data_IF_668226726133
#
_entry.id   IF_668226726133
#
_cell.length_a   1.000
_cell.length_b   1.000
_cell.length_c   1.000
_cell.angle_alpha   90.00
_cell.angle_beta   90.00
_cell.angle_gamma   90.00
#
_symmetry.space_group_name_H-M   'P 1'
#
loop_
_entity.id
_entity.type
_entity.pdbx_description
1 polymer ?
#
# COMPACT_ATOMS: atom_id res chain seq x y z
N UNK A 1 34.83 15.27 -26.47
CA UNK A 1 35.41 14.68 -25.92
C UNK A 1 33.77 14.04 -25.74
N UNK A 2 33.41 13.34 -26.43
CA UNK A 2 31.92 12.26 -26.60
C UNK A 2 31.76 11.41 -25.15
N UNK A 3 30.56 11.77 -24.50
CA UNK A 3 30.09 11.01 -23.17
C UNK A 3 29.31 10.07 -23.68
N UNK A 4 29.41 9.20 -23.79
CA UNK A 4 28.71 7.60 -24.58
C UNK A 4 27.60 6.95 -23.11
N UNK A 5 26.60 7.89 -22.98
CA UNK A 5 25.44 6.85 -21.60
C UNK A 5 25.06 5.60 -22.03
N UNK A 6 25.47 5.07 -21.31
CA UNK A 6 25.03 3.57 -21.37
C UNK A 6 23.45 3.40 -21.07
N UNK A 7 23.02 2.78 -22.54
CA UNK A 7 21.20 2.53 -22.65
C UNK A 7 21.65 0.84 -22.07
N UNK A 8 20.77 1.09 -20.49
CA UNK A 8 20.52 0.29 -19.71
C UNK A 8 18.78 -0.62 -20.42
N UNK A 9 19.00 -0.76 -21.39
CA UNK A 9 17.78 -1.68 -21.58
C UNK A 9 17.60 -2.97 -20.63
N UNK A 10 16.52 -2.61 -19.39
CA UNK A 10 16.40 -3.99 -18.71
C UNK A 10 15.08 -4.14 -19.60
N UNK A 11 15.57 -5.38 -20.56
CA UNK A 11 14.51 -5.93 -21.12
C UNK A 11 14.12 -6.58 -19.67
N UNK A 12 12.44 -7.05 -19.83
CA UNK A 12 11.88 -7.32 -19.32
C UNK A 12 11.77 -8.77 -19.82
N UNK A 13 12.63 -9.84 -19.45
CA UNK A 13 12.59 -11.17 -19.52
C UNK A 13 11.09 -11.81 -19.51
N UNK A 14 10.28 -12.29 -20.45
CA UNK A 14 9.10 -12.26 -20.74
C UNK A 14 8.55 -13.42 -18.94
N UNK A 15 7.53 -12.49 -18.39
CA UNK A 15 6.97 -13.09 -18.14
C UNK A 15 5.58 -13.76 -19.03
N UNK A 16 6.21 -15.32 -19.13
CA UNK A 16 4.84 -15.78 -19.78
C UNK A 16 3.90 -16.12 -18.33
N UNK A 17 2.61 -16.21 -19.01
CA UNK A 17 1.52 -16.41 -18.06
C UNK A 17 1.72 -17.92 -17.65
N UNK A 18 1.76 -18.07 -16.23
CA UNK A 18 2.17 -19.41 -15.54
C UNK A 18 0.89 -19.52 -14.73
N UNK A 19 0.31 -20.77 -15.05
CA UNK A 19 -1.20 -21.04 -14.05
C UNK A 19 -0.82 -22.24 -12.37
N UNK A 20 -1.49 -21.81 -11.47
CA UNK A 20 -0.92 -22.05 -9.91
C UNK A 20 -1.93 -22.61 -8.85
N UNK A 21 -1.95 -24.00 -8.18
CA UNK A 21 -2.49 -24.81 -6.58
C UNK A 21 -1.36 -24.83 -6.16
N UNK A 22 -1.47 -24.27 -4.52
CA UNK A 22 -1.22 -25.17 -3.29
C UNK A 22 -1.69 -26.45 -2.70
N UNK A 23 -1.34 -26.99 -1.46
CA UNK A 23 -2.20 -28.11 -1.21
C UNK A 23 -2.59 -27.83 0.16
N UNK A 24 -4.18 -27.97 0.16
CA UNK A 24 -5.18 -28.10 0.67
C UNK A 24 -5.85 -29.52 0.58
N UNK A 25 -5.62 -30.52 1.32
CA UNK A 25 -6.35 -31.82 1.48
C UNK A 25 -7.21 -32.47 1.22
N UNK A 26 -7.63 -33.36 0.70
CA UNK A 26 -8.86 -34.10 0.61
C UNK A 26 -9.35 -34.47 2.35
N UNK A 27 -10.67 -35.15 1.87
CA UNK A 27 -11.36 -35.91 2.72
C UNK A 27 -12.80 -35.46 2.95
N UNK A 28 -14.03 -36.01 2.25
CA UNK A 28 -15.28 -36.25 2.57
C UNK A 28 -15.78 -37.60 1.63
N UNK A 29 -16.71 -38.36 2.43
CA UNK A 29 -16.95 -39.56 2.16
C UNK A 29 -18.62 -39.78 1.97
N UNK A 30 -18.81 -40.53 1.21
CA UNK A 30 -20.16 -40.75 0.77
C UNK A 30 -21.11 -41.00 1.88
N UNK A 31 -22.04 -40.73 1.84
CA UNK A 31 -23.23 -40.89 2.62
C UNK A 31 -24.78 -40.79 2.60
N UNK A 32 -25.50 -41.45 1.55
CA UNK A 32 -26.98 -41.04 0.70
C UNK A 32 -28.03 -41.24 2.05
N UNK A 33 -28.70 -39.81 2.36
CA UNK A 33 -30.06 -40.67 2.48
C UNK A 33 -31.59 -39.62 2.22
N UNK A 34 -32.28 -39.68 1.22
CA UNK A 34 -33.53 -39.21 0.88
C UNK A 34 -34.32 -38.28 1.96
N UNK A 35 -34.66 -37.18 1.51
CA UNK A 35 -35.72 -36.48 1.74
C UNK A 35 -36.12 -35.04 2.11
N UNK A 36 -37.19 -34.34 1.55
CA UNK A 36 -37.06 -32.93 0.87
C UNK A 36 -36.77 -31.65 0.91
N UNK A 37 -37.24 -31.26 -0.46
CA UNK A 37 -37.47 -29.69 -0.03
C UNK A 37 -37.31 -29.03 -1.14
N UNK A 38 -37.80 -28.61 -2.60
CA UNK A 38 -37.64 -27.99 -3.67
C UNK A 38 -37.40 -26.66 -3.22
N UNK A 39 -36.51 -25.92 -2.53
CA UNK A 39 -36.22 -25.01 -2.20
C UNK A 39 -34.36 -24.26 -1.91
N UNK A 40 -33.69 -25.65 -1.73
CA UNK A 40 -32.57 -25.26 -2.01
C UNK A 40 -31.75 -25.22 -2.92
N UNK A 41 -32.40 -25.97 -4.24
CA UNK A 41 -31.26 -26.32 -5.28
C UNK A 41 -31.49 -24.73 -6.20
N UNK A 42 -32.10 -24.22 -5.94
CA UNK A 42 -32.08 -22.14 -6.73
C UNK A 42 -30.82 -21.57 -6.04
N UNK A 43 -30.90 -21.79 -4.66
CA UNK A 43 -29.70 -21.46 -4.46
C UNK A 43 -28.59 -21.86 -4.37
N UNK A 44 -28.38 -23.37 -4.67
CA UNK A 44 -26.66 -23.68 -5.24
C UNK A 44 -26.47 -23.64 -6.49
N UNK A 45 -27.87 -23.55 -7.26
CA UNK A 45 -27.23 -22.74 -8.84
C UNK A 45 -26.37 -21.46 -9.20
N UNK A 46 -26.57 -21.09 -8.13
CA UNK A 46 -25.33 -19.70 -7.74
C UNK A 46 -24.19 -19.89 -7.54
N UNK A 47 -23.97 -20.87 -6.95
CA UNK A 47 -22.46 -21.71 -6.46
C UNK A 47 -22.24 -22.54 -7.15
N UNK A 48 -21.81 -22.06 -8.50
CA UNK A 48 -20.38 -22.32 -9.55
C UNK A 48 -19.34 -22.70 -8.54
N UNK A 49 -19.43 -23.92 -7.88
CA UNK A 49 -18.14 -24.24 -7.28
C UNK A 49 -17.46 -24.54 -8.70
N UNK A 50 -16.13 -23.74 -8.86
CA UNK A 50 -15.13 -24.12 -9.98
C UNK A 50 -14.94 -25.39 -9.88
N UNK A 51 -14.83 -26.43 -11.64
CA UNK A 51 -14.91 -28.17 -10.98
C UNK A 51 -13.00 -28.15 -10.49
N UNK A 52 -13.08 -29.22 -9.33
CA UNK A 52 -11.79 -29.61 -9.39
C UNK A 52 -10.83 -29.43 -10.03
N UNK A 53 -10.76 -29.75 -11.30
CA UNK A 53 -9.93 -30.03 -12.46
C UNK A 53 -9.91 -28.46 -12.93
N UNK A 54 -9.86 -27.23 -12.77
CA UNK A 54 -9.93 -26.19 -13.30
C UNK A 54 -9.21 -25.32 -12.14
N UNK A 55 -9.01 -25.64 -10.88
CA UNK A 55 -7.72 -24.95 -9.78
C UNK A 55 -6.45 -25.48 -10.63
N UNK A 56 -5.89 -25.04 -11.33
CA UNK A 56 -4.50 -24.85 -11.67
C UNK A 56 -3.15 -24.92 -10.76
N UNK A 57 -1.95 -25.14 -10.86
CA UNK A 57 -1.05 -25.82 -10.05
C UNK A 57 0.42 -25.17 -9.95
N UNK A 58 0.90 -24.98 -9.07
CA UNK A 58 2.13 -23.92 -8.87
C UNK A 58 3.20 -24.59 -8.73
N UNK A 59 4.59 -24.58 -9.45
CA UNK A 59 5.72 -24.81 -9.52
C UNK A 59 6.64 -23.65 -9.05
N UNK A 60 7.33 -23.11 -7.88
CA UNK A 60 8.48 -21.78 -7.59
C UNK A 60 9.59 -22.92 -8.18
N UNK A 61 10.55 -22.44 -8.40
CA UNK A 61 11.88 -22.62 -9.21
C UNK A 61 12.61 -21.98 -8.49
N UNK A 62 13.76 -22.88 -7.96
CA UNK A 62 14.63 -22.16 -6.78
C UNK A 62 14.68 -21.90 -5.46
N UNK A 63 16.01 -21.96 -4.91
CA UNK A 63 16.60 -22.83 -3.57
C UNK A 63 15.55 -21.84 -2.41
N UNK A 64 14.85 -20.74 -2.53
CA UNK A 64 14.19 -20.04 -1.91
C UNK A 64 12.73 -20.38 -1.52
N UNK A 65 12.23 -21.36 -2.47
CA UNK A 65 11.12 -22.06 -2.81
C UNK A 65 10.59 -22.87 -1.18
N UNK A 66 10.74 -23.31 -0.54
CA UNK A 66 10.76 -23.79 0.64
C UNK A 66 10.52 -22.93 2.13
N UNK A 67 10.96 -22.39 1.83
CA UNK A 67 10.92 -21.15 2.66
C UNK A 67 9.43 -19.96 2.62
N UNK A 68 9.51 -19.89 1.41
CA UNK A 68 8.16 -18.96 0.58
C UNK A 68 7.32 -19.98 0.98
N UNK A 69 6.59 -21.21 0.91
CA UNK A 69 5.74 -22.18 1.01
C UNK A 69 5.07 -22.21 2.46
N UNK A 70 6.58 -22.61 3.49
CA UNK A 70 6.48 -22.26 4.80
C UNK A 70 5.72 -20.72 5.16
N UNK A 71 6.03 -19.95 4.61
CA UNK A 71 5.36 -18.83 5.23
C UNK A 71 4.24 -18.50 4.77
N UNK A 72 3.56 -18.84 3.32
CA UNK A 72 2.40 -18.99 2.81
C UNK A 72 1.67 -19.81 3.55
N UNK A 73 2.07 -20.63 4.41
CA UNK A 73 0.91 -21.86 5.27
C UNK A 73 0.61 -20.84 6.01
N UNK A 74 1.53 -20.22 6.73
CA UNK A 74 1.26 -19.80 8.06
C UNK A 74 0.61 -18.50 7.78
N UNK A 75 0.40 -17.94 6.92
CA UNK A 75 -0.52 -17.02 6.07
C UNK A 75 -1.96 -17.31 6.50
N UNK A 76 -1.81 -18.81 5.58
CA UNK A 76 -2.72 -19.62 5.28
C UNK A 76 -3.83 -19.88 6.22
N UNK A 77 -3.05 -20.49 7.58
CA UNK A 77 -3.13 -20.89 9.15
C UNK A 77 -3.99 -19.09 9.85
N UNK A 78 -3.24 -18.33 9.60
CA UNK A 78 -3.83 -16.75 10.15
C UNK A 78 -4.93 -16.48 9.73
N UNK A 79 -5.67 -16.79 8.32
CA UNK A 79 -6.68 -16.55 8.10
C UNK A 79 -7.50 -17.76 8.35
N UNK A 80 -7.73 -18.75 8.86
CA UNK A 80 -8.43 -19.49 9.62
C UNK A 80 -8.67 -19.16 10.92
N UNK A 81 -7.81 -18.29 11.62
CA UNK A 81 -8.65 -17.70 13.08
C UNK A 81 -9.48 -16.88 12.95
N UNK A 82 -9.70 -16.22 11.92
CA UNK A 82 -10.61 -14.91 11.58
C UNK A 82 -11.94 -15.07 11.24
N UNK A 83 -13.09 -16.31 11.25
CA UNK A 83 -13.78 -16.45 10.75
C UNK A 83 -15.25 -15.95 11.63
N UNK A 84 -14.53 -15.16 12.41
CA UNK A 84 -16.34 -15.10 13.73
C UNK A 84 -15.70 -13.65 14.09
N UNK A 85 -14.39 -12.84 13.92
CA UNK A 85 -15.05 -11.44 14.79
C UNK A 85 -14.08 -10.63 13.41
N UNK A 86 -14.56 -9.25 13.40
CA UNK A 86 -13.56 -8.71 12.88
C UNK A 86 -12.25 -7.77 13.43
N UNK A 87 -11.39 -7.84 13.85
CA UNK A 87 -10.86 -8.12 14.98
C UNK A 87 -9.54 -8.01 14.40
N UNK A 88 -8.89 -7.30 13.52
CA UNK A 88 -7.48 -7.10 13.31
C UNK A 88 -6.62 -6.99 14.41
N UNK A 89 -6.73 -7.24 15.13
CA UNK A 89 -5.93 -7.30 16.44
C UNK A 89 -5.25 -8.15 17.19
N UNK A 90 -6.42 -9.88 16.54
CA UNK A 90 -6.07 -10.78 16.97
C UNK A 90 -5.08 -11.62 15.84
N UNK A 91 -5.63 -10.90 14.70
CA UNK A 91 -4.51 -11.72 13.55
C UNK A 91 -3.26 -10.70 13.81
N UNK A 92 -2.98 -9.68 14.07
CA UNK A 92 -1.51 -8.97 14.33
C UNK A 92 -1.18 -9.72 15.28
N UNK A 93 -1.34 -10.09 16.40
CA UNK A 93 -1.37 -10.73 17.30
C UNK A 93 -0.71 -11.90 17.24
N UNK A 94 -1.02 -12.32 16.57
CA UNK A 94 -0.82 -14.09 15.60
C UNK A 94 0.51 -13.79 15.01
N UNK A 95 0.29 -12.70 14.37
CA UNK A 95 1.67 -12.70 13.39
C UNK A 95 2.98 -12.18 14.24
N UNK A 96 2.92 -11.47 15.25
CA UNK A 96 3.85 -10.66 16.02
C UNK A 96 4.39 -11.92 16.73
N UNK A 97 3.57 -13.40 16.89
CA UNK A 97 4.22 -14.52 17.81
C UNK A 97 4.88 -15.42 16.40
N UNK A 98 4.48 -15.83 15.76
CA UNK A 98 4.37 -16.76 14.70
C UNK A 98 5.22 -16.52 13.82
N UNK A 99 5.34 -15.12 13.21
CA UNK A 99 5.87 -15.07 11.68
C UNK A 99 7.05 -14.30 12.25
N UNK A 100 8.27 -14.71 11.93
CA UNK A 100 9.38 -14.97 12.54
C UNK A 100 10.33 -15.38 11.24
N UNK A 101 9.97 -15.59 10.04
CA UNK A 101 11.17 -15.98 8.79
C UNK A 101 11.40 -14.61 8.20
N UNK A 102 12.72 -14.53 7.64
CA UNK A 102 13.09 -13.37 6.87
C UNK A 102 13.26 -13.61 5.53
N UNK A 103 12.22 -12.68 4.65
CA UNK A 103 12.32 -13.42 3.46
C UNK A 103 12.72 -12.08 2.58
N UNK A 104 13.94 -12.35 1.17
CA UNK A 104 14.32 -10.90 0.62
C UNK A 104 13.30 -10.45 -0.25
N UNK A 105 13.61 -8.80 -0.38
CA UNK A 105 12.81 -8.03 -1.08
C UNK A 105 12.03 -8.82 -2.15
N UNK A 106 12.77 -9.76 -2.89
CA UNK A 106 12.34 -10.34 -4.28
C UNK A 106 11.24 -11.30 -4.00
N UNK A 107 11.54 -12.18 -2.42
CA UNK A 107 10.63 -13.22 -2.31
C UNK A 107 8.93 -12.77 -1.71
N UNK A 108 9.70 -11.08 -1.01
CA UNK A 108 8.08 -10.56 -0.41
C UNK A 108 7.10 -10.54 -1.75
N UNK A 109 7.98 -9.58 -2.39
CA UNK A 109 7.13 -9.69 -3.95
C UNK A 109 6.36 -10.56 -4.28
N UNK A 110 7.23 -12.38 -4.57
CA UNK A 110 6.88 -13.56 -5.10
C UNK A 110 5.51 -13.78 -4.13
N UNK A 111 5.36 -14.12 -3.19
CA UNK A 111 4.62 -13.95 -2.18
C UNK A 111 3.47 -13.31 -1.81
N UNK A 112 3.97 -12.41 -2.22
CA UNK A 112 2.71 -11.00 -1.89
C UNK A 112 1.70 -11.49 -3.20
N UNK A 113 2.13 -11.34 -4.84
CA UNK A 113 1.84 -11.96 -5.73
C UNK A 113 0.96 -13.53 -5.94
N UNK A 114 1.50 -14.37 -5.08
CA UNK A 114 0.85 -15.52 -4.90
C UNK A 114 -0.59 -15.48 -4.15
N UNK A 115 -0.70 -14.26 -2.92
CA UNK A 115 -1.67 -14.06 -1.97
C UNK A 115 -2.48 -13.55 -2.40
N UNK A 116 -2.25 -12.22 -3.39
CA UNK A 116 -3.37 -11.33 -4.54
C UNK A 116 -4.30 -11.74 -5.28
N UNK A 117 -3.30 -13.39 -5.96
CA UNK A 117 -4.02 -14.16 -6.74
C UNK A 117 -4.61 -15.77 -6.05
N UNK A 118 -4.17 -16.57 -5.46
CA UNK A 118 -4.84 -17.06 -4.53
C UNK A 118 -6.10 -17.49 -3.98
N UNK A 119 -6.44 -15.76 -3.40
CA UNK A 119 -6.96 -16.02 -2.05
C UNK A 119 -8.77 -16.16 -2.86
N UNK A 120 -8.92 -16.76 -4.49
CA UNK A 120 -9.98 -16.13 -5.38
C UNK A 120 -11.40 -16.96 -4.78
N UNK A 121 -11.49 -17.67 -3.94
CA UNK A 121 -13.30 -17.55 -3.50
C UNK A 121 -14.20 -17.35 -3.44
N UNK A 122 -13.96 -14.89 -2.84
CA UNK A 122 -14.94 -14.61 -2.59
C UNK A 122 -15.59 -13.57 -4.18
N UNK A 123 -17.10 -13.29 -4.16
CA UNK A 123 -17.09 -12.55 -5.46
C UNK A 123 -16.76 -11.18 -5.74
N UNK A 124 -16.20 -10.66 -6.86
CA UNK A 124 -15.40 -9.15 -7.15
C UNK A 124 -16.37 -8.08 -6.19
N UNK A 125 -17.51 -8.43 -6.21
CA UNK A 125 -18.07 -7.27 -5.81
C UNK A 125 -18.00 -7.29 -3.95
N UNK A 126 -17.76 -8.50 -3.15
CA UNK A 126 -17.09 -8.09 -2.00
C UNK A 126 -16.22 -7.69 -1.43
N UNK A 127 -15.24 -7.45 -2.38
CA UNK A 127 -13.62 -7.34 -2.16
C UNK A 127 -13.42 -5.50 -1.87
N UNK A 128 -14.73 -4.57 -1.48
CA UNK A 128 -14.51 -3.55 -0.98
C UNK A 128 -14.61 -3.86 0.32
N UNK A 129 -14.85 -4.70 0.99
CA UNK A 129 -14.85 -4.75 2.36
C UNK A 129 -14.05 -6.10 2.80
N UNK A 130 -13.50 -6.64 2.00
CA UNK A 130 -12.23 -8.28 1.93
C UNK A 130 -11.53 -8.17 2.83
N UNK A 131 -11.71 -8.34 3.92
CA UNK A 131 -10.77 -8.33 5.19
C UNK A 131 -9.64 -9.34 4.54
N UNK A 132 -9.58 -10.43 3.78
CA UNK A 132 -8.22 -10.23 3.09
C UNK A 132 -7.29 -9.63 2.15
N UNK A 133 -8.01 -9.04 1.84
CA UNK A 133 -7.39 -7.56 1.35
C UNK A 133 -6.11 -7.04 2.67
N UNK A 134 -6.66 -6.97 3.91
CA UNK A 134 -6.63 -6.00 4.34
C UNK A 134 -5.54 -7.00 5.13
N UNK A 135 -5.60 -8.55 5.68
CA UNK A 135 -4.45 -9.44 6.35
C UNK A 135 -3.44 -9.57 4.95
N UNK A 136 -3.18 -9.76 3.59
CA UNK A 136 -2.20 -9.32 3.02
C UNK A 136 -1.40 -8.43 2.63
N UNK A 137 -2.18 -6.86 3.45
CA UNK A 137 -1.53 -6.32 3.93
C UNK A 137 -0.58 -5.59 4.76
N UNK A 138 -1.26 -6.14 5.74
CA UNK A 138 -0.63 -6.60 7.63
C UNK A 138 0.56 -7.65 7.31
N UNK A 139 0.36 -8.44 6.81
CA UNK A 139 0.98 -9.90 6.62
C UNK A 139 2.16 -9.35 5.60
N UNK A 140 2.03 -8.49 4.62
CA UNK A 140 3.01 -8.15 3.98
C UNK A 140 4.08 -7.04 4.38
N UNK A 141 3.73 -6.28 5.18
CA UNK A 141 4.18 -5.08 5.99
C UNK A 141 4.86 -5.80 7.56
N UNK A 142 4.21 -6.78 8.02
CA UNK A 142 5.30 -7.89 8.64
C UNK A 142 6.65 -8.51 8.17
N UNK A 143 6.22 -8.94 7.16
CA UNK A 143 7.65 -9.16 5.94
C UNK A 143 8.62 -8.31 6.10
N UNK A 144 7.89 -7.37 5.34
CA UNK A 144 8.65 -6.11 4.90
C UNK A 144 9.74 -5.46 6.01
N UNK A 145 9.04 -5.55 7.36
CA UNK A 145 9.95 -5.13 8.38
C UNK A 145 10.91 -5.97 9.03
N UNK A 146 10.19 -7.46 9.25
CA UNK A 146 10.94 -8.33 9.14
C UNK A 146 12.66 -8.49 8.47
N UNK A 147 12.31 -8.57 7.09
CA UNK A 147 13.28 -8.31 6.22
C UNK A 147 14.40 -7.06 6.13
N UNK A 148 13.92 -5.78 6.74
CA UNK A 148 14.82 -4.73 6.71
C UNK A 148 15.02 -4.79 8.23
N UNK A 149 14.73 -5.46 8.74
CA UNK A 149 15.41 -5.05 10.52
C UNK A 149 16.64 -6.56 10.23
N UNK A 150 16.91 -7.38 9.46
CA UNK A 150 18.08 -8.06 8.64
C UNK A 150 18.88 -7.58 7.89
N UNK A 151 18.66 -6.15 7.57
CA UNK A 151 19.04 -5.59 6.83
C UNK A 151 19.10 -5.15 4.92
N UNK A 152 17.95 -6.03 4.32
CA UNK A 152 17.27 -5.45 3.45
C UNK A 152 16.59 -4.24 3.47
N UNK A 153 16.05 -4.18 2.28
CA UNK A 153 15.49 -2.68 2.12
C UNK A 153 15.14 -2.55 0.36
N UNK A 154 14.60 -1.61 -0.20
CA UNK A 154 14.27 -1.65 -1.47
C UNK A 154 12.86 -2.13 -1.76
N UNK A 155 11.98 -2.74 -1.17
CA UNK A 155 10.94 -3.27 -1.79
C UNK A 155 10.19 -3.07 -2.89
N UNK A 156 9.61 -3.94 -3.70
CA UNK A 156 8.96 -3.64 -4.93
C UNK A 156 7.29 -4.35 -4.88
N UNK A 157 6.34 -3.89 -4.42
CA UNK A 157 4.92 -4.85 -4.68
C UNK A 157 4.29 -4.34 -5.90
N UNK A 158 3.52 -5.36 -6.67
CA UNK A 158 3.15 -4.75 -8.04
C UNK A 158 1.30 -4.98 -7.49
N UNK A 159 0.53 -4.37 -7.65
CA UNK A 159 -0.48 -4.79 -7.57
C UNK A 159 -1.44 -4.25 -8.75
N UNK A 160 -0.52 -3.98 -9.81
CA UNK A 160 -1.00 -3.20 -11.42
C UNK A 160 -1.90 -5.05 -11.78
N UNK A 161 -3.22 -4.43 -12.42
CA UNK A 161 -3.79 -5.93 -12.41
C UNK A 161 -4.27 -7.03 -11.19
N UNK A 162 -3.74 -6.29 -10.18
CA UNK A 162 -4.71 -7.32 -9.29
C UNK A 162 -6.01 -6.71 -8.99
N UNK A 163 -6.78 -8.09 -8.99
CA UNK A 163 -8.15 -7.77 -8.92
C UNK A 163 -8.77 -7.58 -7.74
N UNK A 164 -7.57 -7.31 -6.58
CA UNK A 164 -7.77 -6.89 -4.82
C UNK A 164 -7.72 -5.44 -5.01
N UNK A 165 -7.89 -4.51 -4.45
CA UNK A 165 -7.62 -3.01 -4.14
C UNK A 165 -6.72 -3.64 -2.33
N UNK A 166 -5.68 -3.43 -2.31
CA UNK A 166 -5.19 -3.84 -1.41
C UNK A 166 -5.02 -2.27 -0.26
N UNK A 167 -5.44 -2.63 1.06
CA UNK A 167 -5.41 -1.91 2.10
C UNK A 167 -4.42 -2.49 3.16
N UNK A 168 -3.77 -1.32 4.18
CA UNK A 168 -2.61 -1.57 4.89
C UNK A 168 -1.02 -1.97 4.45
N UNK A 169 -1.31 -1.64 3.36
CA UNK A 169 0.38 -1.57 2.67
C UNK A 169 1.46 -0.77 3.84
N UNK A 170 2.41 -1.87 4.37
CA UNK A 170 3.31 -0.42 5.12
C UNK A 170 2.44 -0.44 6.56
N UNK A 171 1.87 -0.72 7.23
CA UNK A 171 0.93 -0.75 7.99
C UNK A 171 2.52 -0.98 9.43
N UNK A 172 2.31 -0.11 10.19
CA UNK A 172 3.22 0.33 11.48
C UNK A 172 4.86 -0.14 11.18
N UNK A 173 5.24 0.40 10.13
CA UNK A 173 6.79 0.20 9.49
C UNK A 173 7.43 0.99 10.42
N UNK A 174 8.44 0.52 10.84
CA UNK A 174 9.59 1.17 11.96
C UNK A 174 11.04 1.21 11.25
N UNK A 175 11.21 2.22 10.36
CA UNK A 175 13.11 2.57 9.89
C UNK A 175 13.35 3.51 10.99
N UNK A 176 14.45 3.69 10.34
CA UNK A 176 15.20 5.18 11.50
C UNK A 176 15.96 5.86 10.15
N UNK A 177 16.52 7.47 11.11
CA UNK A 177 17.05 8.47 10.46
C UNK A 177 18.55 8.29 9.49
N UNK A 178 18.78 7.16 9.63
CA UNK A 178 19.75 6.66 8.90
C UNK A 178 19.58 5.93 7.41
N UNK A 179 18.33 5.14 7.98
CA UNK A 179 17.87 3.99 6.64
C UNK A 179 16.72 4.52 7.06
N UNK A 180 16.02 4.58 6.05
CA UNK A 180 14.60 4.34 5.70
C UNK A 180 14.09 3.48 4.67
N UNK A 181 12.81 2.91 5.55
CA UNK A 181 11.89 1.55 4.72
C UNK A 181 11.47 2.10 3.07
N UNK A 182 12.34 1.49 2.56
CA UNK A 182 11.60 2.19 1.10
C UNK A 182 10.88 1.29 0.13
N UNK A 183 10.06 1.89 -0.11
CA UNK A 183 8.60 0.47 -1.08
C UNK A 183 8.35 1.50 -2.70
N UNK A 184 8.95 0.48 -3.48
CA UNK A 184 8.35 0.93 -4.45
C UNK A 184 6.70 0.03 -5.17
N UNK A 185 5.36 0.67 -5.34
CA UNK A 185 4.29 0.16 -5.49
C UNK A 185 4.54 0.52 -7.27
N UNK A 186 3.50 -0.61 -7.90
CA UNK A 186 3.68 -0.19 -9.06
C UNK A 186 2.11 -1.24 -9.02
N UNK A 187 0.98 -0.05 -9.54
CA UNK A 187 -0.64 -0.44 -9.48
C UNK A 187 -0.81 0.15 -8.46
N UNK A 188 -2.53 0.14 -8.31
CA UNK A 188 -3.12 0.97 -7.71
C UNK A 188 -3.24 0.42 -6.42
N UNK A 189 -4.04 1.25 -5.20
CA UNK A 189 -3.92 0.99 -4.00
C UNK A 189 -4.71 1.27 -3.08
N UNK A 190 -5.29 1.19 -1.87
CA UNK A 190 -6.89 1.85 -1.30
C UNK A 190 -6.01 2.97 -0.38
N UNK A 191 -4.84 1.95 0.58
CA UNK A 191 -4.43 3.46 1.40
C UNK A 191 -2.92 2.65 1.83
N UNK A 192 -2.09 3.68 2.44
CA UNK A 192 -0.96 3.08 3.06
C UNK A 192 -0.58 3.96 4.13
N UNK A 193 0.90 2.91 4.88
CA UNK A 193 1.47 3.44 6.06
C UNK A 193 0.95 4.04 7.12
N UNK A 194 0.02 3.36 7.89
CA UNK A 194 -0.53 3.56 9.39
C UNK A 194 0.23 3.24 10.18
N UNK A 195 0.17 4.26 10.85
CA UNK A 195 1.53 4.26 12.41
C UNK A 195 2.69 3.95 12.03
N UNK A 196 3.60 4.52 10.54
CA UNK A 196 4.61 4.35 10.28
C UNK A 196 5.52 5.42 9.92
N UNK A 197 7.15 5.04 10.54
CA UNK A 197 8.05 6.46 10.37
C UNK A 197 8.96 5.98 9.76
N UNK A 198 9.88 6.55 9.26
CA UNK A 198 10.85 6.62 8.71
C UNK A 198 10.85 5.83 7.45
N UNK A 199 9.52 5.92 6.86
CA UNK A 199 9.95 5.11 5.43
C UNK A 199 9.65 6.47 4.20
N UNK A 200 9.74 5.69 2.55
CA UNK A 200 10.12 6.35 1.15
C UNK A 200 9.18 5.40 0.49
N UNK A 201 7.96 5.91 0.14
CA UNK A 201 7.08 5.18 -0.61
C UNK A 201 7.00 5.74 -1.90
N UNK A 202 7.25 5.21 -3.01
CA UNK A 202 7.03 5.57 -4.33
C UNK A 202 5.46 4.84 -5.01
N UNK A 203 4.53 4.91 -5.53
CA UNK A 203 3.08 5.24 -5.48
C UNK A 203 2.84 5.56 -7.47
N UNK A 204 3.78 4.09 -8.43
CA UNK A 204 3.34 4.36 -9.22
C UNK A 204 1.71 3.67 -9.71
N UNK A 205 0.78 4.25 -9.69
CA UNK A 205 -1.13 3.70 -9.39
C UNK A 205 -1.34 4.89 -8.86
N UNK A 206 -2.97 4.66 -9.02
CA UNK A 206 -4.07 5.43 -8.16
C UNK A 206 -3.89 4.98 -6.69
N UNK A 207 -4.23 5.91 -6.11
CA UNK A 207 -4.96 5.74 -4.60
C UNK A 207 -6.36 6.11 -4.70
N UNK A 208 -7.19 4.54 -4.56
CA UNK A 208 -8.65 4.40 -4.39
C UNK A 208 -9.36 5.53 -2.96
N UNK A 209 -8.55 5.43 -1.85
CA UNK A 209 -9.04 5.42 -0.57
C UNK A 209 -8.34 6.79 0.20
N UNK A 210 -9.34 7.70 0.90
CA UNK A 210 -8.74 9.17 1.49
C UNK A 210 -8.13 8.65 2.74
N UNK A 211 -6.60 7.57 2.84
CA UNK A 211 -6.36 7.07 3.99
C UNK A 211 -4.79 7.04 4.00
N UNK A 212 -3.96 8.32 2.89
CA UNK A 212 -2.64 8.20 2.72
C UNK A 212 -2.26 8.86 3.82
N UNK A 213 -1.86 7.67 4.92
CA UNK A 213 -1.00 8.29 6.07
C UNK A 213 -1.91 8.50 7.21
N UNK A 214 -3.17 8.17 7.14
CA UNK A 214 -3.98 7.91 8.24
C UNK A 214 -2.88 7.60 9.77
N UNK A 215 -3.78 7.65 11.09
CA UNK A 215 -3.20 6.99 11.84
C UNK A 215 -1.47 7.31 12.28
N UNK A 216 -0.78 8.43 12.04
CA UNK A 216 0.19 9.11 12.32
C UNK A 216 1.45 9.02 12.08
N UNK A 217 1.68 8.57 10.31
CA UNK A 217 2.71 8.41 9.84
C UNK A 217 3.49 9.50 10.21
N UNK A 218 5.07 9.12 10.41
CA UNK A 218 6.21 10.33 10.61
C UNK A 218 7.16 10.52 10.14
N UNK A 219 7.69 11.69 9.72
CA UNK A 219 9.31 11.50 8.88
C UNK A 219 9.45 10.37 7.98
N UNK A 220 8.02 10.25 7.01
CA UNK A 220 7.98 9.63 5.96
C UNK A 220 8.35 10.39 4.78
N UNK A 221 8.39 9.70 3.40
CA UNK A 221 8.22 10.13 2.02
C UNK A 221 7.55 9.97 0.96
N UNK A 222 6.33 10.58 0.52
CA UNK A 222 5.65 10.00 0.24
C UNK A 222 5.81 10.13 -1.43
N UNK A 223 5.52 9.59 -2.51
CA UNK A 223 5.63 9.95 -3.74
C UNK A 223 4.39 9.56 -4.57
N UNK A 224 3.60 10.14 -5.19
CA UNK A 224 2.36 9.99 -6.08
C UNK A 224 2.37 10.39 -7.65
N UNK A 225 2.67 9.07 -8.53
CA UNK A 225 2.28 9.69 -9.87
C UNK A 225 0.95 9.40 -10.47
N UNK A 226 0.40 8.72 -9.92
CA UNK A 226 -1.18 8.84 -9.87
C UNK A 226 -2.26 9.45 -9.36
N UNK A 227 -3.69 9.35 -9.67
CA UNK A 227 -4.04 10.10 -8.53
C UNK A 227 -4.47 10.03 -7.61
N UNK A 228 -5.24 10.80 -6.09
CA UNK A 228 -5.09 10.80 -5.62
C UNK A 228 -6.71 11.25 -5.11
N UNK A 229 -7.73 10.07 -4.19
CA UNK A 229 -9.00 10.61 -4.18
C UNK A 229 -9.61 11.87 -3.65
N UNK A 230 -10.67 13.00 -3.33
CA UNK A 230 -10.79 13.78 -2.45
C UNK A 230 -11.06 13.64 -1.31
N UNK A 231 -10.12 14.83 -0.66
CA UNK A 231 -10.09 14.96 0.74
C UNK A 231 -11.08 14.96 1.66
N UNK A 232 -11.61 14.24 2.75
CA UNK A 232 -12.04 13.48 3.54
C UNK A 232 -11.76 14.21 5.00
N UNK A 233 -12.44 14.94 5.89
CA UNK A 233 -11.39 15.86 6.92
C UNK A 233 -11.36 15.04 7.86
N UNK A 234 -11.24 13.82 7.82
CA UNK A 234 -11.23 13.01 9.44
C UNK A 234 -9.74 13.11 9.52
N UNK A 235 -8.93 14.02 9.34
CA UNK A 235 -7.44 14.06 9.79
C UNK A 235 -7.18 13.71 11.34
N UNK A 236 -6.62 12.42 11.41
CA UNK A 236 -5.79 12.48 12.20
C UNK A 236 -4.18 12.67 11.73
N UNK A 237 -3.87 13.78 12.48
CA UNK A 237 -2.91 14.36 12.59
C UNK A 237 -1.39 13.32 12.35
N UNK A 238 -0.74 13.95 11.23
CA UNK A 238 0.24 13.14 10.92
C UNK A 238 1.51 14.26 11.43
N UNK A 239 2.50 13.80 11.07
CA UNK A 239 3.62 14.81 11.31
C UNK A 239 5.09 15.00 10.73
N UNK A 240 5.78 16.55 10.02
CA UNK A 240 6.94 15.80 9.28
C UNK A 240 6.98 14.84 7.96
N UNK A 241 6.10 15.49 7.83
CA UNK A 241 6.37 14.18 6.31
C UNK A 241 6.64 15.17 5.08
N UNK A 242 6.44 14.53 3.98
CA UNK A 242 6.98 14.90 2.35
C UNK A 242 5.48 14.51 1.60
N UNK A 243 4.83 15.09 0.97
CA UNK A 243 4.43 14.74 -0.24
C UNK A 243 4.88 14.98 -1.45
N UNK A 244 4.96 14.28 -2.53
CA UNK A 244 5.75 14.93 -3.78
C UNK A 244 4.39 14.23 -4.66
N UNK A 245 4.72 14.91 -5.99
CA UNK A 245 4.17 14.44 -6.93
C UNK A 245 4.19 14.92 -8.48
N UNK A 246 4.00 13.99 -9.19
CA UNK A 246 3.72 14.79 -10.28
C UNK A 246 2.88 15.08 -11.61
N UNK A 247 1.67 15.14 -10.60
CA UNK A 247 0.95 15.09 -11.29
C UNK A 247 -0.01 16.40 -10.36
N UNK A 248 -0.89 17.44 -11.17
CA UNK A 248 -1.23 18.73 -10.90
C UNK A 248 -2.92 18.53 -10.00
N UNK A 249 -3.44 17.72 -10.61
CA UNK A 249 -4.47 17.44 -9.61
C UNK A 249 -4.45 16.76 -8.34
N UNK A 250 -3.64 16.17 -8.21
CA UNK A 250 -3.02 15.63 -7.42
C UNK A 250 -2.30 16.33 -6.27
N UNK A 251 -1.54 17.58 -6.56
CA UNK A 251 -0.98 18.77 -5.97
C UNK A 251 -1.77 19.99 -5.09
N UNK A 252 -2.93 19.97 -6.02
CA UNK A 252 -3.68 20.48 -5.06
C UNK A 252 -4.43 19.59 -3.66
N UNK A 253 -4.51 18.46 -3.73
CA UNK A 253 -5.29 17.87 -3.03
C UNK A 253 -4.43 17.51 -1.88
N UNK A 254 -2.96 17.25 -2.04
CA UNK A 254 -1.91 16.90 -1.13
C UNK A 254 -1.99 19.10 -0.39
N UNK A 255 -1.95 19.95 -1.35
CA UNK A 255 -1.88 21.05 -1.02
C UNK A 255 -2.62 21.33 0.73
N UNK A 256 -4.49 20.79 0.44
CA UNK A 256 -4.95 20.71 1.27
C UNK A 256 -5.44 20.03 2.22
N UNK A 257 -4.25 18.70 2.01
CA UNK A 257 -3.98 17.94 3.09
C UNK A 257 -2.89 18.43 4.08
N UNK A 258 -1.61 18.93 3.21
CA UNK A 258 -0.67 19.47 4.54
C UNK A 258 -0.70 21.27 5.42
N UNK A 259 -2.08 21.76 4.71
CA UNK A 259 -2.40 22.69 5.25
C UNK A 259 -3.08 22.38 6.81
N UNK A 260 -3.73 20.80 7.32
CA UNK A 260 -4.00 20.23 8.53
C UNK A 260 -2.87 19.09 9.30
N UNK A 261 -1.65 19.28 8.55
CA UNK A 261 -0.65 17.85 9.08
C UNK A 261 0.52 19.19 10.11
N UNK A 262 1.01 18.77 10.85
CA UNK A 262 2.12 19.71 11.30
C UNK A 262 3.57 19.24 10.92
N UNK A 263 4.28 20.66 10.40
CA UNK A 263 5.83 20.28 10.24
C UNK A 263 5.79 19.20 8.81
N UNK A 264 4.80 19.27 7.81
CA UNK A 264 5.01 18.61 6.49
C UNK A 264 5.18 19.07 5.16
N UNK A 265 5.69 19.05 4.18
CA UNK A 265 5.41 19.63 3.28
C UNK A 265 5.14 18.85 1.61
N UNK A 266 4.83 19.90 0.79
CA UNK A 266 4.46 19.36 -0.69
C UNK A 266 5.39 19.74 -1.82
N UNK A 267 5.91 18.62 -2.00
CA UNK A 267 6.93 18.86 -3.36
C UNK A 267 6.10 18.69 -4.64
N UNK A 268 6.05 19.19 -6.24
CA UNK A 268 6.08 19.30 -6.74
C UNK A 268 7.41 18.75 -8.16
N UNK A 269 6.91 17.27 -8.32
CA UNK A 269 8.32 17.12 -9.57
C UNK A 269 7.71 17.28 -10.71
N UNK A 270 8.60 18.30 -11.17
CA UNK A 270 8.35 18.93 -13.07
C UNK A 270 8.53 17.90 -13.79
N UNK A 271 8.55 17.81 -14.84
CA UNK A 271 8.86 16.87 -16.00
C UNK A 271 10.07 16.21 -16.25
N UNK A 272 11.14 17.48 -16.18
CA UNK A 272 12.57 17.25 -16.19
C UNK A 272 13.08 16.45 -15.04
N UNK A 273 12.32 16.48 -13.94
CA UNK A 273 12.80 15.22 -12.71
C UNK A 273 13.12 16.26 -11.54
N UNK A 274 13.29 17.37 -11.92
CA UNK A 274 13.38 18.48 -10.67
C UNK A 274 12.22 18.75 -9.46
N UNK A 275 12.90 18.54 -8.41
CA UNK A 275 11.78 18.57 -7.26
C UNK A 275 11.77 20.13 -6.83
N UNK A 276 10.38 21.41 -6.46
CA UNK A 276 10.28 22.16 -6.10
C UNK A 276 9.56 21.80 -4.38
N UNK A 277 10.08 22.61 -4.10
CA UNK A 277 8.89 22.13 -3.08
C UNK A 277 7.51 23.46 -2.96
N UNK A 278 6.60 23.58 -3.14
CA UNK A 278 5.72 23.93 -3.06
C UNK A 278 4.78 24.78 -2.07
N UNK A 279 4.57 24.16 -0.79
CA UNK A 279 3.90 24.15 0.11
C UNK A 279 4.74 23.75 1.38
N UNK A 280 4.50 24.16 2.56
CA UNK A 280 5.10 23.53 3.39
C UNK A 280 4.76 24.14 5.37
N UNK A 281 5.52 23.35 5.91
CA UNK A 281 6.12 24.46 7.64
C UNK A 281 6.89 24.41 7.48
N UNK A 282 7.26 25.56 8.07
CA UNK A 282 9.09 25.92 8.62
C UNK A 282 8.54 26.25 9.99
N UNK A 283 9.56 25.81 11.11
CA UNK A 283 9.67 26.07 12.24
C UNK A 283 11.12 26.98 12.29
N UNK A 284 10.90 28.25 13.18
CA UNK A 284 12.33 29.21 13.51
C UNK A 284 13.26 28.38 14.72
N UNK A 285 14.04 28.17 14.21
CA UNK A 285 14.84 27.84 15.59
C UNK A 285 14.63 28.13 17.17
N UNK A 286 14.21 30.07 17.12
CA UNK A 286 14.14 30.54 18.02
C UNK A 286 12.74 30.93 18.69
N UNK A 287 11.71 30.65 17.59
CA UNK A 287 10.16 30.66 17.95
C UNK A 287 9.73 29.33 17.17
N UNK A 288 8.62 28.51 18.39
CA UNK A 288 8.25 27.70 18.67
C UNK A 288 6.48 27.64 17.16
N UNK A 289 6.57 29.12 16.90
CA UNK A 289 5.50 29.06 16.01
C UNK A 289 5.34 28.59 14.41
N UNK A 290 4.67 27.71 14.44
CA UNK A 290 4.94 27.09 12.72
C UNK A 290 4.33 28.35 11.64
N UNK A 291 5.38 28.42 11.07
CA UNK A 291 5.36 29.71 9.85
C UNK A 291 4.88 28.63 8.49
N UNK A 292 3.73 29.13 7.56
CA UNK A 292 3.69 28.04 6.24
C UNK A 292 4.40 29.66 5.41
N UNK A 293 5.02 28.01 4.32
CA UNK A 293 5.69 29.04 3.12
C UNK A 293 4.64 28.30 2.14
N UNK A 294 4.97 29.57 0.81
CA UNK A 294 4.40 28.91 -0.72
C UNK A 294 5.04 29.66 -1.17
N UNK A 295 5.80 28.86 -2.29
CA UNK A 295 6.46 28.75 -3.40
C UNK A 295 6.32 30.01 -4.07
N UNK A 296 6.61 30.91 -4.23
CA UNK A 296 6.22 32.43 -5.29
C UNK A 296 5.86 31.77 -6.93
N UNK A 297 6.44 30.77 -7.24
CA UNK A 297 6.39 30.24 -8.59
C UNK A 297 4.35 29.53 -8.29
N UNK A 298 3.85 29.10 -7.55
CA UNK A 298 3.02 28.45 -7.28
C UNK A 298 1.91 29.00 -6.89
N UNK A 299 2.44 30.05 -6.44
CA UNK A 299 1.52 31.27 -5.28
C UNK A 299 -0.16 31.40 -5.99
N UNK A 300 -0.28 31.15 -7.37
CA UNK A 300 -1.03 31.54 -8.29
C UNK A 300 -2.20 30.40 -7.84
N UNK A 301 -2.11 29.14 -8.52
CA UNK A 301 -2.55 27.80 -8.00
C UNK A 301 -2.57 27.96 -6.47
N UNK A 302 -1.92 27.63 -5.83
CA UNK A 302 -2.41 27.49 -4.20
C UNK A 302 -3.25 28.74 -3.67
N UNK A 303 -3.68 29.79 -4.60
CA UNK A 303 -4.74 31.02 -4.38
C UNK A 303 -5.90 30.34 -4.54
N UNK A 304 -6.26 29.33 -5.83
CA UNK A 304 -7.05 29.27 -6.60
C UNK A 304 -7.74 27.84 -6.01
N UNK A 305 -6.68 27.03 -5.02
CA UNK A 305 -7.30 25.69 -4.51
C UNK A 305 -7.73 26.44 -3.01
N UNK A 306 -7.09 27.08 -2.69
CA UNK A 306 -8.03 27.48 -1.41
C UNK A 306 -9.11 28.42 -1.41
N UNK A 307 -9.55 28.52 -2.16
CA UNK A 307 -10.65 29.66 -2.60
C UNK A 307 -10.70 31.12 -1.80
N UNK A 308 -9.28 32.11 -1.86
CA UNK A 308 -9.12 32.69 -0.52
C UNK A 308 -8.48 33.89 -1.17
N UNK A 309 -9.20 35.07 -0.61
CA UNK A 309 -8.31 36.02 -1.32
C UNK A 309 -7.74 36.53 -0.76
N UNK A 310 -6.57 37.83 -1.31
CA UNK A 310 -5.43 37.92 -0.43
C UNK A 310 -4.86 38.66 1.41
N UNK A 311 -6.45 38.64 1.69
CA UNK A 311 -6.40 38.93 2.95
C UNK A 311 -6.57 37.32 4.13
N UNK A 312 -6.46 36.69 3.79
CA UNK A 312 -6.89 35.31 4.30
C UNK A 312 -5.30 35.05 4.18
N UNK A 313 -4.44 35.11 3.55
CA UNK A 313 -3.02 34.50 3.45
C UNK A 313 -1.99 35.28 4.53
N UNK A 314 -2.66 36.82 5.42
CA UNK A 314 -1.68 37.94 6.02
C UNK A 314 -2.80 37.09 7.74
N UNK A 315 -3.56 36.35 7.79
CA UNK A 315 -3.88 36.33 9.30
C UNK A 315 -3.25 35.16 9.26
N UNK A 316 -2.93 34.01 8.63
CA UNK A 316 -2.35 32.70 8.89
C UNK A 316 -0.74 32.68 8.91
N UNK A 317 -0.21 33.92 8.42
CA UNK A 317 1.75 33.83 8.88
C UNK A 317 1.82 33.52 7.67
N UNK A 318 1.75 33.18 6.37
CA UNK A 318 2.28 33.01 5.05
C UNK A 318 3.22 33.55 4.43
N UNK A 319 4.44 33.26 4.68
CA UNK A 319 5.46 34.00 3.92
C UNK A 319 5.68 33.16 2.46
N UNK A 320 5.43 34.18 1.54
CA UNK A 320 5.71 33.82 0.16
C UNK A 320 7.24 34.40 0.00
N UNK A 321 7.73 32.64 -0.43
CA UNK A 321 9.46 32.98 -0.51
C UNK A 321 9.79 32.53 -1.95
#
# INVERSE_FOLDING_TARGET
MVLIQPNTNQQTLGLTQVHIKGPCDDDLVNGLSEGLDDGLDDLIRGYTARKPDERKEIKVVGEHTTQIIKVLKEFCEALKLDKGTYYLGKFREYLDKTLTDVLTPTDINALFQIMLYEAEDEPKEKWYNDSTSERIGLFTAKLIQLSYNDGNNDFVLITKNSPRIIVYIGYNLRGNKERLIKIKIQGDIADLCHNSSYCEVDVDGDLLYDRVGENRPNYCIFTFKGKIPDYNDNLVRSSSNIYKTTNKETLAKLILKVLHDTHSQVVFINPDGIEEAVFGHTTSANNPVSHFFVNQTYYKFFKQVLHVDDDFLYINNIIVG
#
